data_IF_992582018111
#
_entry.id   IF_992582018111
#
_cell.length_a   1.000
_cell.length_b   1.000
_cell.length_c   1.000
_cell.angle_alpha   90.00
_cell.angle_beta   90.00
_cell.angle_gamma   90.00
#
_symmetry.space_group_name_H-M   'P 1'
#
loop_
_entity.id
_entity.type
_entity.pdbx_description
1 polymer ?
#
# COMPACT_ATOMS: atom_id res chain seq x y z
N UNK A 1 -44.87 17.61 36.48
CA UNK A 1 -44.98 17.04 35.31
C UNK A 1 -43.30 17.11 34.99
N UNK A 2 -42.31 16.27 34.93
CA UNK A 2 -40.74 15.51 34.51
C UNK A 2 -40.70 14.01 34.35
N UNK A 3 -39.82 14.17 33.46
CA UNK A 3 -39.92 12.09 33.29
C UNK A 3 -38.87 12.00 34.00
N UNK A 4 -39.50 10.82 35.05
CA UNK A 4 -38.67 9.85 35.88
C UNK A 4 -38.24 8.41 35.00
N UNK A 5 -38.37 8.72 33.65
CA UNK A 5 -38.74 7.21 32.88
C UNK A 5 -37.15 7.34 32.32
N UNK A 6 -36.20 8.25 32.33
CA UNK A 6 -34.98 8.19 31.38
C UNK A 6 -33.73 7.28 31.71
N UNK A 7 -33.95 6.96 33.23
CA UNK A 7 -33.45 5.95 34.21
C UNK A 7 -33.67 4.97 34.08
N UNK A 8 -34.76 4.11 33.85
CA UNK A 8 -35.00 2.25 33.45
C UNK A 8 -34.88 2.16 32.32
N UNK A 9 -34.55 3.05 30.96
CA UNK A 9 -33.90 2.92 29.71
C UNK A 9 -32.42 2.36 29.79
N UNK A 10 -31.60 3.24 30.20
CA UNK A 10 -30.10 2.22 30.37
C UNK A 10 -29.85 1.00 31.10
N UNK A 11 -30.90 0.53 32.24
CA UNK A 11 -30.74 -0.86 32.66
C UNK A 11 -30.81 -1.96 32.11
N UNK A 12 -31.70 -1.53 30.83
CA UNK A 12 -32.31 -2.46 29.94
C UNK A 12 -31.19 -2.49 28.83
N UNK A 13 -30.16 -1.85 28.48
CA UNK A 13 -29.65 -1.52 27.45
C UNK A 13 -27.89 -1.92 27.76
N UNK A 14 -27.59 -1.83 29.33
CA UNK A 14 -26.46 -2.20 29.92
C UNK A 14 -26.48 -3.59 30.65
N UNK A 15 -27.63 -4.29 30.94
CA UNK A 15 -28.34 -5.87 30.98
C UNK A 15 -28.08 -6.22 29.59
N UNK A 16 -28.25 -5.90 28.33
CA UNK A 16 -28.37 -6.46 27.56
C UNK A 16 -26.79 -6.42 26.28
N UNK A 17 -25.93 -5.79 26.90
CA UNK A 17 -24.59 -5.27 26.44
C UNK A 17 -23.99 -6.28 26.96
N UNK A 18 -24.61 -6.27 28.71
CA UNK A 18 -23.57 -7.41 29.75
C UNK A 18 -24.04 -9.20 29.08
N UNK A 19 -25.03 -9.02 29.08
CA UNK A 19 -25.89 -10.31 28.20
C UNK A 19 -25.07 -10.91 26.88
N UNK A 20 -25.09 -10.05 26.44
CA UNK A 20 -25.10 -9.89 25.05
C UNK A 20 -22.98 -10.42 24.73
N UNK A 21 -22.77 -9.40 25.90
CA UNK A 21 -21.30 -9.65 26.46
C UNK A 21 -20.71 -10.82 27.20
N UNK A 22 -21.80 -11.64 27.62
CA UNK A 22 -21.12 -12.93 28.36
C UNK A 22 -21.63 -14.06 27.56
N UNK A 23 -23.03 -13.98 26.51
CA UNK A 23 -23.10 -15.08 25.25
C UNK A 23 -21.77 -14.46 24.43
N UNK A 24 -21.27 -14.21 24.20
CA UNK A 24 -19.94 -13.80 22.95
C UNK A 24 -18.74 -14.11 23.65
N UNK A 25 -18.51 -13.62 24.88
CA UNK A 25 -17.32 -14.37 25.49
C UNK A 25 -17.48 -16.05 25.98
N UNK A 26 -18.61 -16.63 26.15
CA UNK A 26 -18.67 -17.93 26.02
C UNK A 26 -18.86 -18.63 24.93
N UNK A 27 -19.11 -17.85 23.53
CA UNK A 27 -18.85 -18.79 22.30
C UNK A 27 -17.75 -18.42 21.64
N UNK A 28 -16.54 -17.59 22.69
CA UNK A 28 -15.31 -17.42 22.05
C UNK A 28 -14.44 -18.02 22.90
N UNK A 29 -14.77 -18.22 24.24
CA UNK A 29 -14.25 -19.33 25.19
C UNK A 29 -14.23 -20.90 24.70
N UNK A 30 -15.45 -20.87 23.64
CA UNK A 30 -15.75 -22.50 23.28
C UNK A 30 -15.26 -22.30 21.96
N UNK A 31 -14.49 -21.54 21.74
CA UNK A 31 -13.63 -21.52 20.60
C UNK A 31 -12.20 -21.90 20.78
N UNK A 32 -11.88 -23.41 20.87
CA UNK A 32 -10.80 -23.88 21.26
C UNK A 32 -9.68 -23.26 20.94
N UNK A 33 -8.64 -22.91 22.27
CA UNK A 33 -7.73 -22.04 21.71
C UNK A 33 -7.61 -20.91 22.48
N UNK A 34 -8.66 -20.21 22.50
CA UNK A 34 -9.10 -18.53 22.54
C UNK A 34 -8.41 -17.85 23.40
N UNK A 35 -8.24 -18.59 24.69
CA UNK A 35 -7.17 -18.07 25.73
C UNK A 35 -6.31 -19.08 25.89
N UNK A 36 -5.91 -20.18 24.97
CA UNK A 36 -4.90 -20.91 25.56
C UNK A 36 -3.48 -20.36 24.10
N UNK A 37 -3.52 -20.36 22.85
CA UNK A 37 -3.01 -19.98 21.83
C UNK A 37 -2.19 -19.03 21.71
N UNK A 38 -1.92 -18.40 23.12
CA UNK A 38 -0.65 -16.87 22.91
C UNK A 38 0.11 -17.28 22.56
N UNK A 39 0.82 -18.79 22.87
CA UNK A 39 2.54 -18.98 22.40
C UNK A 39 2.40 -19.66 21.14
N UNK A 40 1.40 -20.00 20.34
CA UNK A 40 1.82 -20.55 19.00
C UNK A 40 2.75 -19.69 17.96
N UNK A 41 1.53 -18.99 17.71
CA UNK A 41 2.76 -17.61 16.92
C UNK A 41 3.11 -16.90 17.42
N UNK A 42 3.87 -16.99 18.39
CA UNK A 42 5.39 -16.46 19.17
C UNK A 42 6.38 -17.66 18.71
N UNK A 43 5.82 -18.72 18.92
CA UNK A 43 7.06 -19.43 18.63
C UNK A 43 7.32 -19.79 16.89
N UNK A 44 6.18 -19.77 16.44
CA UNK A 44 6.13 -19.55 14.38
C UNK A 44 7.46 -18.50 14.56
N UNK A 45 6.50 -17.51 15.57
CA UNK A 45 8.00 -16.22 14.67
C UNK A 45 9.15 -16.31 15.22
N UNK A 46 9.68 -16.82 16.54
CA UNK A 46 10.92 -17.27 16.89
C UNK A 46 11.34 -18.36 16.05
N UNK A 47 10.83 -19.67 15.79
CA UNK A 47 11.47 -20.37 14.96
C UNK A 47 11.74 -19.38 13.15
N UNK A 48 10.67 -18.85 12.82
CA UNK A 48 10.93 -17.75 11.75
C UNK A 48 12.14 -16.96 11.68
N UNK A 49 12.32 -16.45 12.76
CA UNK A 49 13.55 -15.49 13.00
C UNK A 49 14.73 -16.00 13.02
N UNK A 50 14.38 -17.52 13.72
CA UNK A 50 16.63 -18.17 13.87
C UNK A 50 16.78 -19.00 12.58
N UNK A 51 15.38 -18.96 11.71
CA UNK A 51 16.17 -19.38 10.22
C UNK A 51 16.82 -18.34 9.56
N UNK A 52 16.60 -17.08 9.70
CA UNK A 52 16.77 -15.72 9.06
C UNK A 52 17.88 -15.57 10.43
N UNK A 53 18.74 -15.83 11.35
CA UNK A 53 19.99 -15.29 12.21
C UNK A 53 21.06 -14.71 11.04
N UNK A 54 21.15 -15.34 10.19
CA UNK A 54 22.46 -14.42 9.23
C UNK A 54 22.04 -12.80 8.94
N UNK A 55 20.69 -12.50 8.98
CA UNK A 55 20.13 -11.18 8.73
C UNK A 55 20.29 -10.55 10.23
N UNK A 56 21.58 -9.40 10.58
CA UNK A 56 21.27 -8.38 11.15
C UNK A 56 19.75 -8.42 12.15
N UNK A 57 18.98 -7.91 11.12
CA UNK A 57 17.55 -7.09 11.95
C UNK A 57 17.22 -8.38 12.73
N UNK A 58 17.06 -9.86 12.34
CA UNK A 58 16.48 -10.54 12.98
C UNK A 58 17.13 -11.13 14.41
N UNK A 59 18.36 -11.25 14.62
CA UNK A 59 19.08 -11.33 15.97
C UNK A 59 18.38 -10.06 16.86
N UNK A 60 18.47 -8.77 16.40
CA UNK A 60 18.09 -7.52 16.63
C UNK A 60 16.41 -8.21 17.39
N UNK A 61 15.65 -8.28 16.56
CA UNK A 61 13.80 -8.56 16.69
C UNK A 61 14.06 -9.89 17.98
N UNK A 62 14.96 -10.85 17.99
CA UNK A 62 15.04 -11.28 19.09
C UNK A 62 15.36 -11.06 20.43
N UNK A 63 16.14 -10.54 20.45
CA UNK A 63 16.25 -9.76 21.54
C UNK A 63 15.54 -8.80 22.33
N UNK A 64 14.78 -7.87 21.58
CA UNK A 64 13.82 -7.57 21.37
C UNK A 64 12.36 -7.75 22.03
N UNK A 65 12.32 -9.21 21.27
CA UNK A 65 11.40 -10.14 21.61
C UNK A 65 11.48 -10.57 22.77
N UNK A 66 12.61 -10.77 23.75
CA UNK A 66 12.72 -11.54 24.58
C UNK A 66 13.10 -10.37 25.91
N UNK A 67 13.67 -9.19 25.67
CA UNK A 67 13.20 -8.08 26.57
C UNK A 67 11.85 -7.83 27.49
N UNK A 68 10.73 -7.85 26.11
CA UNK A 68 9.45 -7.94 26.15
C UNK A 68 8.72 -8.15 27.05
N UNK A 69 9.14 -9.50 27.05
CA UNK A 69 8.41 -10.84 28.00
C UNK A 69 6.94 -11.04 28.71
N UNK A 70 6.28 -10.27 27.79
CA UNK A 70 4.81 -10.66 28.08
C UNK A 70 4.00 -9.69 26.67
N UNK A 71 3.11 -10.39 26.34
CA UNK A 71 2.35 -9.75 24.67
C UNK A 71 0.73 -10.23 25.45
N UNK A 72 0.25 -9.30 25.85
CA UNK A 72 -1.55 -8.78 26.18
C UNK A 72 -2.05 -9.24 24.65
N UNK A 73 -2.89 -10.35 23.94
CA UNK A 73 -3.55 -9.88 22.66
C UNK A 73 -4.92 -10.32 22.83
N UNK A 74 -5.69 -10.47 23.89
CA UNK A 74 -6.93 -11.06 24.16
C UNK A 74 -8.12 -9.58 23.46
N UNK A 75 -7.85 -8.52 23.27
CA UNK A 75 -8.64 -7.71 23.13
C UNK A 75 -8.42 -7.19 21.77
N UNK A 76 -7.02 -7.75 20.89
CA UNK A 76 -7.16 -7.44 18.99
C UNK A 76 -7.90 -8.75 18.81
N UNK A 77 -7.80 -10.04 19.41
CA UNK A 77 -8.23 -11.35 19.01
C UNK A 77 -9.95 -11.31 19.39
N UNK A 78 -10.40 -11.05 20.57
CA UNK A 78 -11.91 -11.10 20.38
C UNK A 78 -12.62 -9.76 19.52
N UNK A 79 -12.19 -8.49 19.49
CA UNK A 79 -12.53 -7.32 18.45
C UNK A 79 -11.91 -7.57 17.01
N UNK A 80 -11.47 -8.80 16.45
CA UNK A 80 -11.24 -8.85 15.27
C UNK A 80 -12.17 -10.16 14.67
N UNK A 81 -12.50 -11.27 15.61
CA UNK A 81 -13.44 -11.97 16.03
C UNK A 81 -14.96 -11.87 15.80
N UNK A 82 -15.44 -10.20 16.69
CA UNK A 82 -16.73 -9.69 16.53
C UNK A 82 -16.57 -9.33 15.51
N UNK A 83 -15.74 -8.48 14.67
CA UNK A 83 -16.62 -7.88 13.28
C UNK A 83 -16.43 -9.13 12.30
N UNK A 84 -15.69 -10.20 11.96
CA UNK A 84 -15.92 -10.76 11.10
C UNK A 84 -17.52 -11.41 11.52
N UNK A 85 -18.28 -11.45 12.56
CA UNK A 85 -19.83 -11.90 13.10
C UNK A 85 -20.35 -10.56 12.19
N UNK A 86 -20.00 -9.83 12.42
CA UNK A 86 -20.47 -8.42 11.86
C UNK A 86 -20.87 -7.98 10.31
N UNK A 87 -19.96 -8.72 9.92
CA UNK A 87 -19.74 -8.34 8.03
C UNK A 87 -20.96 -8.59 7.50
N UNK A 88 -21.97 -9.27 7.51
CA UNK A 88 -23.46 -9.40 7.06
C UNK A 88 -23.80 -8.34 6.45
N UNK A 89 -23.97 -7.36 6.79
CA UNK A 89 -24.30 -6.20 6.35
C UNK A 89 -23.49 -4.33 5.91
N UNK A 90 -23.47 -4.44 4.78
CA UNK A 90 -22.75 -3.16 3.83
C UNK A 90 -22.69 -3.03 3.30
N UNK A 91 -23.73 -2.46 2.06
CA UNK A 91 -23.65 -2.02 1.13
C UNK A 91 -22.69 -0.70 1.04
N UNK A 92 -21.40 -0.80 0.46
CA UNK A 92 -20.45 0.38 0.41
C UNK A 92 -20.90 1.29 -1.17
N UNK A 93 -21.04 2.42 -1.58
CA UNK A 93 -20.47 3.02 -3.05
C UNK A 93 -19.68 2.90 -3.74
N UNK A 94 -20.27 2.07 -5.21
CA UNK A 94 -19.13 1.93 -5.91
C UNK A 94 -19.04 3.23 -6.73
N UNK A 95 -17.63 2.89 -7.39
CA UNK A 95 -16.74 3.78 -7.71
C UNK A 95 -17.66 3.89 -9.52
N UNK A 96 -17.92 4.95 -9.57
CA UNK A 96 -19.31 5.32 -11.15
C UNK A 96 -18.51 4.88 -11.94
N UNK A 97 -18.42 3.84 -13.04
CA UNK A 97 -17.70 3.44 -14.04
C UNK A 97 -18.52 3.67 -15.62
N UNK A 98 -19.06 4.07 -15.75
CA UNK A 98 -20.24 4.10 -16.60
C UNK A 98 -20.04 4.70 -17.59
N UNK A 99 -19.04 5.86 -17.32
CA UNK A 99 -18.34 6.71 -18.32
C UNK A 99 -16.74 6.62 -18.96
N UNK A 100 -15.85 5.42 -19.18
CA UNK A 100 -15.10 5.32 -18.89
C UNK A 100 -14.65 4.72 -20.42
N UNK A 101 -13.58 5.24 -20.95
CA UNK A 101 -13.39 4.75 -22.58
C UNK A 101 -12.99 3.28 -22.13
N UNK A 102 -13.16 2.03 -22.86
CA UNK A 102 -12.99 0.65 -22.85
C UNK A 102 -11.39 0.75 -23.58
N UNK A 103 -10.50 1.24 -22.91
CA UNK A 103 -9.52 0.56 -23.14
C UNK A 103 -9.17 -1.18 -23.30
N UNK A 104 -8.72 -1.67 -23.81
CA UNK A 104 -8.78 -3.08 -24.57
C UNK A 104 -8.91 -4.24 -23.06
N UNK A 105 -10.75 -4.28 -22.50
CA UNK A 105 -11.07 -4.86 -21.55
C UNK A 105 -10.98 -4.30 -20.20
N UNK A 106 -10.06 -3.49 -19.75
CA UNK A 106 -9.48 -3.49 -18.79
C UNK A 106 -10.15 -2.25 -17.24
N UNK A 107 -11.25 -1.50 -17.65
CA UNK A 107 -11.27 -0.33 -16.99
C UNK A 107 -12.29 -0.34 -15.92
N UNK A 108 -13.09 -1.90 -16.34
CA UNK A 108 -14.71 -1.79 -16.10
C UNK A 108 -14.23 -2.14 -14.45
N UNK A 109 -13.25 -2.74 -13.89
CA UNK A 109 -13.07 -3.22 -12.35
C UNK A 109 -12.02 -1.90 -11.45
N UNK A 110 -11.98 -0.78 -12.28
CA UNK A 110 -10.73 0.10 -11.00
C UNK A 110 -11.08 -0.09 -9.77
N UNK A 111 -10.90 -0.97 -8.90
CA UNK A 111 -10.43 -0.91 -7.13
C UNK A 111 -9.16 -0.57 -6.75
N UNK A 112 -9.38 0.54 -5.89
CA UNK A 112 -8.28 1.48 -5.00
C UNK A 112 -7.94 0.20 -4.02
N UNK A 113 -6.59 0.08 -3.59
CA UNK A 113 -6.40 -0.71 -2.05
C UNK A 113 -7.23 -0.21 -1.13
N UNK A 114 -7.35 1.40 -0.85
CA UNK A 114 -8.08 1.46 0.20
C UNK A 114 -9.67 1.32 0.05
N UNK A 115 -10.62 1.44 -1.62
CA UNK A 115 -11.36 0.69 -1.25
C UNK A 115 -11.46 -0.46 -1.05
N UNK A 116 -10.69 -1.68 -1.65
CA UNK A 116 -10.66 -2.62 -0.82
C UNK A 116 -10.30 -3.15 -0.03
N UNK A 117 -10.13 -2.41 1.22
CA UNK A 117 -9.98 -2.60 2.45
C UNK A 117 -10.87 -2.18 3.37
N UNK A 118 -11.78 -0.97 2.75
CA UNK A 118 -13.03 -0.30 3.68
C UNK A 118 -13.96 -1.15 3.35
N UNK A 119 -14.08 -1.73 1.97
CA UNK A 119 -15.57 -2.69 1.99
C UNK A 119 -15.57 -4.26 2.42
N UNK A 120 -14.48 -4.71 2.90
CA UNK A 120 -13.84 -5.69 3.60
C UNK A 120 -14.00 -5.33 5.03
N UNK A 121 -15.02 -5.95 5.98
CA UNK A 121 -14.33 -5.79 7.24
C UNK A 121 -13.75 -6.12 7.68
N UNK A 122 -13.11 -7.47 7.44
CA UNK A 122 -11.93 -7.89 7.75
C UNK A 122 -10.57 -7.42 7.27
N UNK A 123 -10.66 -7.34 6.06
CA UNK A 123 -9.48 -6.64 5.81
C UNK A 123 -9.24 -4.89 6.49
N UNK A 124 -10.24 -4.51 6.34
CA UNK A 124 -10.33 -3.21 7.49
C UNK A 124 -9.64 -3.34 8.76
N UNK A 125 -10.00 -4.27 9.31
CA UNK A 125 -9.66 -4.70 10.76
C UNK A 125 -8.29 -5.21 10.83
N UNK A 126 -7.85 -5.88 10.54
CA UNK A 126 -6.42 -6.60 10.17
C UNK A 126 -5.46 -5.49 9.92
N UNK A 127 -5.70 -4.45 8.82
CA UNK A 127 -4.99 -3.07 8.78
C UNK A 127 -5.06 -2.43 9.47
N UNK A 128 -6.12 -1.93 10.00
CA UNK A 128 -6.35 -1.48 11.47
C UNK A 128 -5.25 -1.64 12.75
N UNK A 129 -5.44 -3.48 13.11
CA UNK A 129 -4.41 -3.88 13.72
C UNK A 129 -3.11 -4.00 13.66
N UNK A 130 -2.91 -3.47 11.93
CA UNK A 130 -1.32 -3.40 11.91
C UNK A 130 -0.71 -2.00 11.68
N UNK A 131 -1.74 -1.15 11.13
CA UNK A 131 -1.07 0.37 11.13
C UNK A 131 -1.37 1.20 11.95
N UNK A 132 -2.49 1.20 13.37
CA UNK A 132 -2.87 2.01 13.87
C UNK A 132 -3.55 1.71 15.12
N UNK A 133 -3.34 0.27 15.78
CA UNK A 133 -3.55 0.22 16.63
C UNK A 133 -2.51 -0.13 17.70
N UNK A 134 -1.53 0.89 18.62
CA UNK A 134 -0.75 1.10 19.86
C UNK A 134 -0.95 -0.43 20.17
N UNK A 135 -2.05 -0.53 20.69
CA UNK A 135 -2.32 -1.63 21.71
C UNK A 135 -2.10 -2.86 21.40
N UNK A 136 -1.83 -3.15 19.85
CA UNK A 136 -2.02 -4.51 19.51
C UNK A 136 -0.89 -5.08 19.04
N UNK A 137 -0.52 -6.09 19.51
CA UNK A 137 1.24 -6.53 19.11
C UNK A 137 1.43 -6.79 18.08
N UNK A 138 0.37 -6.91 16.74
CA UNK A 138 0.83 -7.25 15.67
C UNK A 138 1.22 -5.78 15.06
N UNK A 139 0.87 -4.79 15.77
CA UNK A 139 1.53 -3.42 15.13
C UNK A 139 2.42 -3.37 15.72
N UNK A 140 2.98 -3.48 17.32
CA UNK A 140 3.90 -3.53 18.26
C UNK A 140 5.33 -4.44 17.11
N UNK A 141 4.94 -5.50 16.66
CA UNK A 141 6.04 -6.53 16.02
C UNK A 141 6.37 -5.78 14.81
N UNK A 142 5.59 -4.94 14.15
CA UNK A 142 5.70 -3.87 12.81
C UNK A 142 6.70 -2.93 12.76
N UNK A 143 6.52 -2.06 13.84
CA UNK A 143 6.69 -1.27 14.33
C UNK A 143 8.31 -1.05 15.13
N UNK A 144 8.46 -2.60 15.72
CA UNK A 144 9.66 -2.77 16.04
C UNK A 144 10.49 -3.61 14.94
N UNK A 145 10.43 -3.85 14.12
CA UNK A 145 11.46 -4.61 12.40
C UNK A 145 11.54 -3.01 11.81
N UNK A 146 10.02 -2.38 11.34
CA UNK A 146 10.48 -0.93 10.95
C UNK A 146 11.87 -0.03 11.78
N UNK A 147 11.57 0.18 13.38
CA UNK A 147 12.44 0.98 14.17
C UNK A 147 13.78 -0.20 13.52
N UNK A 148 14.09 -1.54 13.86
CA UNK A 148 15.15 -1.91 13.60
C UNK A 148 15.98 -1.44 12.55
N UNK A 149 15.53 -1.85 11.04
CA UNK A 149 15.99 -1.33 9.78
C UNK A 149 16.38 -0.20 9.82
N UNK A 150 15.55 0.66 10.36
CA UNK A 150 15.89 2.27 10.45
C UNK A 150 17.48 2.44 11.27
N UNK A 151 17.07 1.84 12.52
CA UNK A 151 18.11 1.95 13.20
C UNK A 151 19.66 1.14 12.66
N UNK A 152 19.66 0.30 11.67
CA UNK A 152 20.47 -0.49 10.88
C UNK A 152 21.06 0.55 9.88
N UNK A 153 20.42 0.94 8.88
CA UNK A 153 20.47 1.82 7.93
C UNK A 153 21.14 3.20 7.42
N UNK A 154 20.07 4.07 8.53
CA UNK A 154 20.22 5.16 8.55
C UNK A 154 20.28 5.56 9.82
N UNK A 155 21.09 7.06 9.67
CA UNK A 155 21.16 7.78 11.09
C UNK A 155 20.12 8.87 11.37
N UNK A 156 19.55 9.72 12.27
CA UNK A 156 18.79 11.16 12.44
C UNK A 156 20.10 12.04 12.20
N UNK A 157 19.75 13.24 11.44
CA UNK A 157 20.90 14.27 10.92
C UNK A 157 19.39 15.42 11.06
N UNK A 158 19.55 15.90 12.29
CA UNK A 158 18.56 16.70 12.50
C UNK A 158 17.06 16.09 12.65
N UNK A 159 16.20 16.46 11.35
CA UNK A 159 14.93 16.24 11.23
C UNK A 159 14.96 15.05 10.44
N UNK A 160 16.31 14.86 9.67
CA UNK A 160 15.80 14.00 7.88
C UNK A 160 16.72 12.39 8.55
N UNK A 161 16.25 11.68 8.08
CA UNK A 161 17.35 10.43 8.34
C UNK A 161 18.32 10.60 6.97
N UNK A 162 19.74 9.83 7.01
CA UNK A 162 20.50 10.07 5.94
C UNK A 162 21.37 8.39 6.47
N UNK A 163 21.64 8.16 5.52
CA UNK A 163 22.19 6.56 5.21
C UNK A 163 23.59 6.85 6.15
N UNK A 164 24.15 5.58 6.78
CA UNK A 164 25.05 5.26 7.30
C UNK A 164 26.53 5.28 6.22
N UNK A 165 27.02 5.85 6.45
CA UNK A 165 28.66 5.73 5.59
C UNK A 165 28.87 4.24 5.00
N UNK A 166 28.88 3.48 6.10
CA UNK A 166 29.41 2.15 5.88
C UNK A 166 27.90 1.51 4.67
N UNK A 167 26.94 1.84 4.91
CA UNK A 167 25.86 1.53 3.99
C UNK A 167 26.24 2.15 2.45
N UNK A 168 26.21 3.40 2.80
CA UNK A 168 27.06 4.13 1.05
C UNK A 168 28.31 3.34 0.65
N UNK A 169 28.85 2.62 1.23
CA UNK A 169 30.31 1.98 0.74
C UNK A 169 29.95 0.75 0.00
N UNK A 170 28.65 0.13 0.61
CA UNK A 170 28.11 -1.29 -0.11
C UNK A 170 27.02 -1.22 -0.31
N UNK A 171 26.61 -0.10 -0.89
CA UNK A 171 25.15 0.74 -1.35
C UNK A 171 24.55 -0.89 -2.04
N UNK A 172 24.76 -1.52 -2.84
CA UNK A 172 24.31 -2.17 -3.51
C UNK A 172 24.03 -3.32 -2.99
N UNK A 173 24.80 -4.31 -2.16
CA UNK A 173 24.15 -5.20 -1.22
C UNK A 173 23.40 -5.14 -0.62
N UNK A 174 23.45 -4.04 0.43
CA UNK A 174 22.90 -3.34 1.42
C UNK A 174 21.35 -2.78 0.95
N UNK A 175 21.53 -2.65 -0.48
CA UNK A 175 20.13 -2.51 -0.96
C UNK A 175 19.38 -3.98 -1.22
N UNK A 176 19.85 -4.86 -1.51
CA UNK A 176 19.41 -6.25 -1.97
C UNK A 176 18.96 -6.73 -0.59
N UNK A 177 19.71 -6.51 0.91
CA UNK A 177 20.09 -7.15 1.78
C UNK A 177 18.51 -6.76 2.25
N UNK A 178 18.13 -5.50 2.21
CA UNK A 178 17.26 -4.68 2.81
C UNK A 178 15.80 -4.83 2.27
N UNK A 179 15.85 -5.26 1.18
CA UNK A 179 14.73 -5.82 0.53
C UNK A 179 14.11 -7.17 0.75
N UNK A 180 15.13 -7.84 0.58
CA UNK A 180 15.31 -9.12 1.02
C UNK A 180 14.60 -9.33 2.60
N UNK A 181 15.21 -8.50 3.63
CA UNK A 181 14.63 -8.30 4.71
C UNK A 181 13.23 -8.60 4.77
N UNK A 182 13.16 -7.08 4.18
CA UNK A 182 11.41 -6.90 4.11
C UNK A 182 10.59 -7.72 3.41
N UNK A 183 10.80 -8.89 2.23
CA UNK A 183 9.90 -9.44 1.69
C UNK A 183 10.03 -10.78 2.69
N UNK A 184 11.30 -11.17 3.76
CA UNK A 184 11.11 -12.04 4.26
C UNK A 184 10.12 -12.04 5.77
N UNK A 185 10.42 -10.61 6.07
CA UNK A 185 9.37 -10.25 7.07
C UNK A 185 8.10 -10.63 6.81
N UNK A 186 7.70 -9.92 5.58
CA UNK A 186 6.64 -9.79 5.11
C UNK A 186 5.54 -11.80 5.07
N UNK A 187 6.73 -12.63 4.53
CA UNK A 187 6.41 -13.92 4.53
C UNK A 187 6.13 -14.57 5.80
N UNK A 188 7.10 -13.83 7.28
CA UNK A 188 6.87 -14.08 8.47
C UNK A 188 5.45 -13.99 9.12
N UNK A 189 5.15 -12.47 8.48
CA UNK A 189 3.84 -12.20 9.12
C UNK A 189 2.84 -12.77 8.27
N UNK A 190 3.00 -13.12 7.33
CA UNK A 190 2.03 -13.97 6.49
C UNK A 190 1.30 -15.41 7.36
N UNK A 191 2.46 -16.13 7.69
CA UNK A 191 2.41 -17.26 8.67
C UNK A 191 1.74 -16.82 10.29
N UNK A 192 2.21 -16.01 10.61
CA UNK A 192 1.87 -15.49 11.79
C UNK A 192 0.57 -14.95 12.07
N UNK A 193 -0.01 -13.99 11.12
CA UNK A 193 -1.42 -13.43 11.25
C UNK A 193 -2.53 -14.85 11.56
N UNK A 194 -1.89 -15.68 10.62
CA UNK A 194 -3.37 -16.80 10.98
C UNK A 194 -3.74 -17.51 12.08
N UNK A 195 -2.00 -17.54 13.06
CA UNK A 195 -2.08 -18.43 14.11
C UNK A 195 -2.50 -17.53 15.24
N UNK A 196 -2.07 -15.98 15.29
CA UNK A 196 -2.44 -15.15 16.04
C UNK A 196 -4.13 -14.74 15.92
N UNK A 197 -4.99 -15.07 15.08
CA UNK A 197 -6.22 -15.09 15.06
C UNK A 197 -6.71 -16.67 14.75
N UNK A 198 -6.09 -17.58 15.13
CA UNK A 198 -6.49 -18.92 15.59
C UNK A 198 -7.44 -19.38 14.23
N UNK A 199 -6.53 -19.17 13.23
CA UNK A 199 -6.86 -19.21 11.90
C UNK A 199 -8.23 -18.98 11.54
N UNK A 200 -8.95 -17.90 12.40
CA UNK A 200 -10.15 -17.26 11.51
C UNK A 200 -10.12 -16.43 10.49
N UNK A 201 -8.43 -15.55 10.14
CA UNK A 201 -8.23 -14.71 8.85
C UNK A 201 -8.22 -15.62 7.78
N UNK A 202 -8.11 -17.33 7.92
CA UNK A 202 -7.89 -18.09 6.51
C UNK A 202 -8.36 -17.61 5.11
N UNK A 203 -10.12 -16.68 5.43
CA UNK A 203 -10.84 -16.15 4.01
C UNK A 203 -10.07 -14.52 3.69
N UNK A 204 -9.34 -14.35 4.53
CA UNK A 204 -8.71 -13.32 3.70
C UNK A 204 -7.48 -13.15 3.04
N UNK A 205 -8.53 -12.74 1.78
CA UNK A 205 -7.81 -12.60 0.15
C UNK A 205 -7.04 -11.33 0.16
N UNK A 206 -6.03 -11.87 -0.28
CA UNK A 206 -4.86 -10.66 -0.62
C UNK A 206 -4.31 -10.33 0.39
N UNK A 207 -4.09 -11.17 1.44
CA UNK A 207 -3.34 -10.84 2.96
C UNK A 207 -2.32 -9.88 3.04
N UNK A 208 -1.56 -10.34 2.18
CA UNK A 208 0.32 -10.08 1.51
C UNK A 208 0.02 -8.40 1.42
N UNK A 209 -1.16 -8.10 0.81
CA UNK A 209 -0.63 -6.57 -0.19
C UNK A 209 -1.04 -5.82 1.07
N UNK A 210 -2.04 -6.24 2.39
CA UNK A 210 -1.78 -5.25 3.50
C UNK A 210 -1.08 -5.58 4.83
N UNK A 211 -0.66 -6.89 4.70
CA UNK A 211 1.19 -6.75 5.12
C UNK A 211 1.70 -5.05 4.71
N UNK A 212 2.18 -6.21 3.11
CA UNK A 212 3.18 -4.94 2.49
C UNK A 212 3.02 -3.83 2.61
N UNK A 213 1.48 -3.17 2.77
CA UNK A 213 1.29 -1.49 3.16
C UNK A 213 2.11 -1.42 4.35
N UNK A 214 1.87 -2.11 5.29
CA UNK A 214 1.84 -1.73 6.62
C UNK A 214 3.08 -1.75 6.98
N UNK A 215 4.01 -2.52 7.02
CA UNK A 215 6.18 -2.62 6.56
C UNK A 215 6.16 -1.93 5.79
N UNK A 216 5.42 -1.22 4.70
CA UNK A 216 6.55 -0.25 3.94
C UNK A 216 5.79 1.01 4.22
N UNK A 217 5.74 1.67 5.27
CA UNK A 217 4.99 2.82 5.30
C UNK A 217 5.86 3.74 6.37
N UNK A 218 5.73 4.75 6.00
CA UNK A 218 6.46 6.27 6.47
C UNK A 218 7.90 5.93 6.85
N UNK A 219 8.91 6.14 7.84
CA UNK A 219 10.06 5.94 7.91
C UNK A 219 10.52 5.30 7.02
N UNK A 220 10.45 3.93 6.89
CA UNK A 220 10.76 2.77 6.11
C UNK A 220 10.31 2.84 4.71
N UNK A 221 9.73 3.42 4.11
CA UNK A 221 8.99 4.08 2.59
C UNK A 221 10.23 5.24 2.14
N UNK A 222 10.61 5.80 3.33
CA UNK A 222 11.10 7.01 3.07
C UNK A 222 12.48 6.46 3.11
N UNK A 223 12.97 5.54 3.96
CA UNK A 223 14.76 4.77 3.67
C UNK A 223 14.72 4.24 2.39
N UNK A 224 14.09 3.39 1.59
CA UNK A 224 13.99 3.06 0.24
C UNK A 224 14.00 3.88 -0.32
N UNK A 225 13.20 5.49 -0.33
CA UNK A 225 13.45 6.07 -1.21
C UNK A 225 14.66 6.80 -1.42
N UNK A 226 15.43 6.85 0.04
CA UNK A 226 16.68 7.80 0.11
C UNK A 226 17.71 6.23 -0.61
N UNK A 227 17.54 5.36 -0.13
CA UNK A 227 18.46 4.07 -0.76
C UNK A 227 18.34 3.75 -2.53
N UNK A 228 16.99 3.98 -3.25
CA UNK A 228 16.67 3.94 -4.60
C UNK A 228 17.70 5.34 -5.18
N UNK A 229 17.98 6.68 -4.31
CA UNK A 229 18.02 8.02 -5.30
C UNK A 229 19.42 7.79 -4.75
N UNK A 230 20.40 7.34 -4.18
CA UNK A 230 21.71 7.04 -4.16
C UNK A 230 22.62 5.85 -5.23
N UNK A 231 21.20 5.14 -5.02
CA UNK A 231 21.66 3.90 -6.39
C UNK A 231 21.18 4.23 -7.93
N UNK A 232 20.68 4.86 -7.77
CA UNK A 232 19.84 5.27 -9.21
C UNK A 232 20.18 6.20 -9.60
N UNK A 233 20.94 7.07 -9.40
CA UNK A 233 21.35 8.50 -9.27
C UNK A 233 21.18 8.79 -10.88
N UNK A 234 22.43 7.83 -11.63
CA UNK A 234 22.52 8.23 -13.30
C UNK A 234 21.14 8.66 -13.93
N UNK A 235 20.34 6.86 -14.13
CA UNK A 235 19.13 7.03 -14.24
C UNK A 235 17.98 8.03 -13.87
N UNK A 236 18.02 8.81 -12.96
CA UNK A 236 17.19 9.85 -11.98
C UNK A 236 17.64 11.06 -12.83
N UNK A 237 19.02 11.18 -13.24
CA UNK A 237 19.67 12.66 -13.66
C UNK A 237 19.16 12.85 -15.24
N UNK A 238 19.11 11.58 -15.93
CA UNK A 238 18.69 10.87 -17.70
C UNK A 238 16.86 11.48 -17.67
N UNK A 239 16.44 10.42 -16.10
CA UNK A 239 14.97 11.22 -16.35
C UNK A 239 14.71 12.71 -16.53
N UNK A 240 15.39 13.44 -15.05
CA UNK A 240 15.30 14.57 -15.07
C UNK A 240 15.49 15.94 -16.60
N UNK A 241 16.56 14.93 -17.19
CA UNK A 241 16.87 15.86 -18.34
C UNK A 241 15.39 15.62 -19.51
N UNK A 242 15.21 13.96 -19.59
CA UNK A 242 13.92 14.00 -20.30
C UNK A 242 12.95 14.95 -20.11
N UNK A 243 12.88 14.64 -18.37
CA UNK A 243 11.60 15.81 -18.39
C UNK A 243 11.41 17.50 -18.51
N UNK A 244 12.94 17.77 -18.40
CA UNK A 244 13.49 19.04 -19.05
C UNK A 244 12.67 19.26 -20.69
N UNK A 245 13.61 18.50 -21.45
CA UNK A 245 13.60 18.25 -22.84
C UNK A 245 12.05 18.45 -23.12
N UNK A 246 10.79 17.31 -22.32
CA UNK A 246 9.57 17.33 -22.71
C UNK A 246 8.89 18.34 -22.95
N UNK A 247 9.24 19.21 -21.58
CA UNK A 247 8.32 20.71 -21.01
C UNK A 247 8.68 21.64 -22.37
N UNK A 248 9.95 21.65 -23.16
CA UNK A 248 9.79 22.44 -24.45
C UNK A 248 9.09 22.02 -25.29
N UNK A 249 8.73 21.05 -25.63
CA UNK A 249 7.76 20.54 -26.87
C UNK A 249 6.75 21.37 -27.03
N UNK A 250 6.66 22.03 -27.88
CA UNK A 250 5.30 22.72 -28.61
C UNK A 250 4.56 21.28 -29.22
N UNK A 251 3.75 20.24 -28.75
CA UNK A 251 3.60 19.24 -29.39
C UNK A 251 2.45 19.44 -30.66
N UNK A 252 2.39 19.65 -31.68
CA UNK A 252 1.05 19.98 -32.37
C UNK A 252 0.05 18.71 -31.88
N UNK A 253 0.20 17.62 -31.42
CA UNK A 253 -0.28 16.40 -31.27
C UNK A 253 -1.98 16.60 -30.64
N UNK A 254 -2.25 15.88 -31.53
CA UNK A 254 -3.99 16.04 -31.67
C UNK A 254 -4.65 15.90 -30.41
N UNK A 255 -4.02 15.28 -29.78
CA UNK A 255 -4.24 14.57 -28.14
C UNK A 255 -4.13 15.71 -27.15
N UNK A 256 -2.82 16.90 -27.55
CA UNK A 256 -2.63 17.74 -26.42
C UNK A 256 -4.03 18.56 -26.87
N UNK A 257 -4.50 18.81 -28.07
CA UNK A 257 -5.67 20.13 -28.11
C UNK A 257 -6.89 19.05 -27.89
N UNK A 258 -7.10 17.94 -27.88
CA UNK A 258 -8.14 17.23 -26.73
C UNK A 258 -7.93 17.23 -25.39
N UNK A 259 -7.04 17.08 -25.03
CA UNK A 259 -6.77 17.11 -23.56
C UNK A 259 -6.69 18.71 -22.62
N UNK A 260 -6.41 19.61 -23.64
CA UNK A 260 -6.42 20.70 -22.96
C UNK A 260 -8.03 21.66 -23.36
N UNK A 261 -8.76 20.71 -23.70
CA UNK A 261 -10.18 21.07 -23.73
C UNK A 261 -10.81 21.24 -22.60
N UNK A 262 -10.48 20.35 -21.66
CA UNK A 262 -11.69 19.72 -20.64
C UNK A 262 -11.43 20.83 -19.83
N UNK A 263 -12.87 21.48 -19.38
CA UNK A 263 -13.27 22.46 -18.08
C UNK A 263 -13.41 22.24 -17.02
N UNK A 264 -12.09 21.66 -16.32
CA UNK A 264 -11.49 20.83 -15.31
C UNK A 264 -11.12 19.63 -15.01
N UNK A 265 -10.33 19.78 -16.03
CA UNK A 265 -9.73 18.67 -16.40
C UNK A 265 -9.49 17.45 -15.94
N UNK A 266 -10.11 15.82 -16.48
CA UNK A 266 -9.61 15.32 -15.98
C UNK A 266 -7.74 14.74 -16.12
N UNK A 267 -7.13 15.57 -16.59
CA UNK A 267 -6.45 15.57 -16.64
C UNK A 267 -4.83 16.32 -16.01
N UNK A 268 -5.67 17.26 -15.36
CA UNK A 268 -5.10 18.10 -13.89
C UNK A 268 -4.81 17.26 -12.86
N UNK A 269 -6.10 16.42 -12.51
CA UNK A 269 -6.60 15.29 -11.82
C UNK A 269 -5.29 14.00 -12.07
N UNK A 270 -5.13 13.79 -13.04
CA UNK A 270 -4.03 12.50 -13.62
C UNK A 270 -2.19 13.54 -13.20
N UNK A 271 -2.22 14.63 -13.47
CA UNK A 271 -1.04 15.28 -12.91
C UNK A 271 -0.94 15.25 -11.41
N UNK A 272 -2.20 15.93 -11.04
CA UNK A 272 -2.06 15.56 -9.27
C UNK A 272 -2.04 14.09 -8.74
N UNK A 273 -2.29 13.19 -9.27
CA UNK A 273 -2.23 11.62 -9.00
C UNK A 273 -0.66 11.37 -9.49
N UNK A 274 0.05 11.99 -10.18
CA UNK A 274 1.20 11.22 -10.34
C UNK A 274 2.26 11.98 -8.72
N UNK A 275 1.77 12.69 -8.46
CA UNK A 275 2.25 14.08 -7.41
C UNK A 275 1.85 13.16 -6.47
N UNK A 276 0.93 12.37 -6.18
CA UNK A 276 0.46 11.79 -4.93
C UNK A 276 1.01 10.69 -4.75
N UNK A 277 1.30 10.06 -5.95
CA UNK A 277 2.22 9.12 -5.69
C UNK A 277 3.69 8.90 -5.17
N UNK A 278 4.28 10.03 -5.36
CA UNK A 278 5.69 10.67 -4.91
C UNK A 278 5.59 11.16 -3.44
N UNK A 279 4.44 11.27 -2.93
CA UNK A 279 3.40 11.93 -1.55
C UNK A 279 3.64 11.14 -0.26
N UNK A 280 3.56 9.82 -0.86
CA UNK A 280 2.64 8.84 -0.12
C UNK A 280 3.25 8.08 0.08
N UNK A 281 3.18 8.17 1.62
CA UNK A 281 3.12 7.68 3.01
C UNK A 281 3.19 5.66 3.30
N UNK A 282 2.67 5.64 2.47
CA UNK A 282 2.61 3.98 2.34
C UNK A 282 2.64 3.18 0.88
N UNK A 283 3.31 2.05 0.57
CA UNK A 283 2.99 1.42 -0.46
C UNK A 283 1.43 1.06 -1.04
N UNK A 284 0.32 1.36 -0.28
CA UNK A 284 -1.02 0.99 -0.75
C UNK A 284 -1.38 2.68 -1.10
N UNK A 285 -0.82 3.80 -0.41
CA UNK A 285 -1.45 5.28 -0.86
C UNK A 285 -0.62 5.30 -2.51
N UNK A 286 0.67 4.55 -2.36
CA UNK A 286 1.46 4.44 -4.10
C UNK A 286 0.46 4.04 -5.04
N UNK A 287 -0.10 2.40 -4.99
CA UNK A 287 -1.16 1.91 -5.51
C UNK A 287 -2.38 2.92 -5.84
N UNK A 288 -3.17 3.42 -4.89
CA UNK A 288 -4.07 4.16 -5.06
C UNK A 288 -3.63 5.16 -5.69
N UNK A 289 -2.93 5.93 -5.67
CA UNK A 289 -2.26 7.06 -6.73
C UNK A 289 -2.33 6.69 -8.25
N UNK A 290 -1.64 5.55 -8.14
CA UNK A 290 -1.18 4.96 -9.54
C UNK A 290 -2.80 4.03 -10.30
N UNK A 291 -3.69 3.91 -9.44
CA UNK A 291 -5.09 3.71 -9.77
C UNK A 291 -5.94 4.80 -10.32
N UNK A 292 -5.55 5.96 -9.22
CA UNK A 292 -6.34 7.18 -9.95
C UNK A 292 -5.95 7.71 -11.14
N UNK A 293 -4.43 7.87 -11.17
CA UNK A 293 -3.94 8.12 -12.88
C UNK A 293 -4.63 7.44 -13.93
N UNK A 294 -4.01 6.24 -13.61
CA UNK A 294 -4.82 5.40 -14.97
C UNK A 294 -6.74 5.76 -15.07
N UNK A 295 -7.28 6.10 -14.07
CA UNK A 295 -8.55 6.63 -14.31
C UNK A 295 -8.71 7.32 -14.55
N UNK A 296 -8.11 8.59 -13.91
CA UNK A 296 -7.84 10.17 -14.84
C UNK A 296 -7.62 10.07 -15.98
N UNK A 297 -6.25 9.52 -16.84
CA UNK A 297 -6.32 9.46 -18.05
C UNK A 297 -7.20 9.12 -19.00
N UNK A 298 -7.68 7.80 -18.83
CA UNK A 298 -8.85 7.09 -19.17
C UNK A 298 -10.33 7.99 -19.63
N UNK A 299 -9.93 8.81 -18.35
CA UNK A 299 -11.37 9.99 -18.72
C UNK A 299 -10.89 10.51 -19.34
N UNK A 300 -10.23 11.12 -19.37
CA UNK A 300 -8.97 12.55 -20.36
C UNK A 300 -9.18 11.73 -22.17
N UNK A 301 -8.80 10.33 -22.09
CA UNK A 301 -9.55 10.25 -23.40
C UNK A 301 -10.68 9.62 -24.09
N UNK A 302 -11.78 9.67 -23.06
CA UNK A 302 -13.32 9.13 -23.36
C UNK A 302 -13.59 10.46 -24.33
N UNK A 303 -13.95 9.26 -25.63
CA UNK A 303 -15.05 10.22 -26.68
C UNK A 303 -16.54 10.35 -25.86
N UNK A 304 -17.14 11.06 -25.27
CA UNK A 304 -18.63 11.06 -25.64
C UNK A 304 -19.38 11.45 -26.64
N UNK A 305 -19.06 11.11 -27.70
CA UNK A 305 -19.63 11.78 -29.26
C UNK A 305 -19.35 10.15 -29.91
N UNK A 306 -18.09 9.30 -29.17
CA UNK A 306 -18.18 7.82 -29.76
C UNK A 306 -17.87 6.87 -28.22
N UNK A 307 -18.66 6.30 -27.50
CA UNK A 307 -18.38 6.19 -26.74
C UNK A 307 -17.40 4.36 -26.01
N UNK A 308 -17.73 3.62 -27.30
CA UNK A 308 -17.14 2.55 -27.93
C UNK A 308 -15.74 2.72 -28.00
N UNK A 309 -15.32 3.80 -28.62
CA UNK A 309 -13.80 3.88 -29.25
C UNK A 309 -13.05 3.71 -27.95
N UNK A 310 -11.49 2.76 -28.63
CA UNK A 310 -10.74 1.96 -27.74
C UNK A 310 -9.83 3.08 -28.03
N UNK A 311 -8.67 3.62 -27.02
CA UNK A 311 -7.75 4.46 -27.35
C UNK A 311 -6.36 3.74 -27.89
N UNK A 312 -6.04 3.23 -28.69
CA UNK A 312 -4.69 3.20 -29.26
C UNK A 312 -3.38 2.94 -27.86
N UNK A 313 -2.37 2.19 -27.95
CA UNK A 313 -1.33 2.21 -27.14
C UNK A 313 -0.59 3.37 -27.29
N UNK A 314 -0.39 4.33 -28.21
CA UNK A 314 0.41 5.29 -28.86
C UNK A 314 -0.12 6.04 -27.96
N UNK A 315 -1.33 6.79 -28.57
CA UNK A 315 -2.41 7.59 -27.95
C UNK A 315 -2.43 7.40 -26.49
N UNK A 316 -2.32 6.03 -25.69
CA UNK A 316 -2.26 6.37 -23.90
C UNK A 316 -0.36 6.35 -23.88
N UNK A 317 0.21 6.09 -24.83
CA UNK A 317 1.42 6.19 -24.33
C UNK A 317 2.05 7.63 -24.33
N UNK A 318 1.44 8.46 -25.15
CA UNK A 318 1.35 9.87 -25.42
C UNK A 318 1.01 10.56 -24.03
N UNK A 319 -0.31 10.46 -24.02
CA UNK A 319 -1.04 10.90 -22.31
C UNK A 319 -0.37 10.77 -21.11
N UNK A 320 0.07 9.93 -21.22
CA UNK A 320 1.39 9.56 -19.71
C UNK A 320 2.44 10.35 -19.75
N UNK A 321 3.26 10.52 -21.31
CA UNK A 321 4.44 11.52 -21.29
C UNK A 321 3.92 13.03 -20.99
N UNK A 322 2.57 12.94 -21.15
CA UNK A 322 2.26 14.46 -21.46
C UNK A 322 2.17 14.64 -20.30
N UNK A 323 1.44 13.91 -19.40
CA UNK A 323 0.76 14.05 -17.93
C UNK A 323 2.59 13.94 -16.97
N UNK A 324 3.37 12.81 -17.31
CA UNK A 324 4.73 13.37 -16.66
C UNK A 324 5.58 14.52 -16.50
N UNK A 325 5.50 14.45 -18.04
CA UNK A 325 6.34 16.30 -18.20
C UNK A 325 5.79 17.01 -17.54
N UNK A 326 4.13 17.47 -17.38
CA UNK A 326 3.71 18.60 -16.66
C UNK A 326 3.55 18.42 -15.15
N UNK A 327 3.87 16.69 -14.69
CA UNK A 327 3.57 16.90 -13.14
C UNK A 327 5.20 17.42 -12.44
N UNK A 328 6.37 17.46 -13.51
CA UNK A 328 7.44 17.52 -12.62
C UNK A 328 7.40 17.01 -11.30
N UNK A 329 7.49 15.79 -11.35
CA UNK A 329 7.55 14.31 -10.29
C UNK A 329 8.72 13.89 -10.27
N UNK A 330 10.33 14.67 -9.51
CA UNK A 330 11.84 14.05 -9.91
C UNK A 330 11.89 13.27 -8.95
N UNK A 331 10.90 12.19 -7.98
CA UNK A 331 11.48 11.31 -7.19
C UNK A 331 10.74 10.03 -7.91
N UNK A 332 9.87 10.47 -8.76
CA UNK A 332 8.95 9.04 -9.60
C UNK A 332 9.64 8.11 -9.97
N UNK A 333 11.16 8.02 -10.55
CA UNK A 333 11.10 6.80 -10.67
C UNK A 333 11.71 5.84 -9.46
N UNK A 334 11.88 6.79 -8.17
CA UNK A 334 12.72 5.55 -7.20
C UNK A 334 11.33 4.88 -6.31
N UNK A 335 9.97 6.09 -6.46
CA UNK A 335 8.88 5.15 -6.08
C UNK A 335 8.28 3.95 -6.84
N UNK A 336 8.71 4.36 -8.19
CA UNK A 336 8.20 3.03 -9.34
C UNK A 336 9.25 1.95 -9.07
N UNK A 337 10.40 2.46 -8.53
CA UNK A 337 11.12 1.00 -8.88
C UNK A 337 11.08 0.54 -7.42
N UNK A 338 10.65 1.02 -6.11
CA UNK A 338 10.18 -0.16 -5.04
C UNK A 338 8.66 -0.48 -5.32
N UNK A 339 7.54 -0.06 -6.36
CA UNK A 339 6.73 -0.36 -6.29
C UNK A 339 6.69 -1.46 -7.44
N UNK A 340 7.78 -1.71 -8.49
CA UNK A 340 8.10 -2.75 -8.70
C UNK A 340 9.03 -3.98 -8.00
N UNK A 341 9.72 -3.28 -6.92
CA UNK A 341 10.30 -4.61 -6.15
C UNK A 341 9.38 -5.08 -5.78
N UNK A 342 8.71 -4.67 -4.61
CA UNK A 342 7.20 -4.56 -3.38
C UNK A 342 5.58 -5.14 -4.36
N UNK A 343 5.55 -4.89 -5.44
CA UNK A 343 4.29 -5.79 -6.02
C UNK A 343 4.39 -7.09 -6.33
N UNK A 344 3.43 -8.06 -5.76
CA UNK A 344 3.96 -9.37 -6.24
C UNK A 344 3.25 -9.93 -7.96
N UNK A 345 3.81 -10.38 -8.01
CA UNK A 345 3.65 -10.78 -9.76
C UNK A 345 2.02 -10.74 -10.48
N UNK A 346 1.43 -11.24 -9.45
CA UNK A 346 0.02 -11.60 -9.97
C UNK A 346 -0.55 -10.20 -9.71
N UNK A 347 -0.27 -8.79 -8.95
CA UNK A 347 -0.82 -7.65 -8.91
C UNK A 347 -0.13 -6.76 -10.03
N UNK A 348 1.04 -7.04 -10.06
CA UNK A 348 2.19 -6.57 -11.60
C UNK A 348 1.28 -6.69 -12.70
N UNK A 349 0.81 -8.17 -12.83
CA UNK A 349 0.82 -9.22 -14.31
C UNK A 349 -0.90 -8.57 -14.69
N UNK A 350 -1.58 -8.91 -13.72
CA UNK A 350 -3.18 -9.08 -13.77
C UNK A 350 -3.72 -7.74 -13.77
N UNK A 351 -3.43 -7.03 -12.51
CA UNK A 351 -4.41 -6.05 -12.01
C UNK A 351 -4.16 -4.46 -12.53
N UNK A 352 -5.15 -4.03 -12.77
CA UNK A 352 -4.95 -2.85 -13.40
C UNK A 352 -3.79 -1.70 -12.82
N UNK A 353 -3.68 -1.94 -11.65
CA UNK A 353 -2.48 -0.62 -11.15
C UNK A 353 -1.24 -1.71 -11.31
N UNK A 354 -1.03 -2.67 -11.47
CA UNK A 354 0.00 -3.84 -12.30
C UNK A 354 0.56 -2.95 -13.63
N UNK A 355 -0.29 -2.98 -14.38
CA UNK A 355 -0.91 -2.39 -15.64
C UNK A 355 -0.11 -0.95 -16.10
N UNK A 356 -0.88 -0.25 -15.05
CA UNK A 356 -0.54 1.14 -14.79
C UNK A 356 1.64 1.59 -14.63
N UNK A 357 1.78 0.52 -13.66
CA UNK A 357 3.18 0.37 -12.97
C UNK A 357 3.95 0.09 -14.58
N UNK A 358 3.89 -0.66 -15.00
CA UNK A 358 4.80 -1.18 -16.38
C UNK A 358 4.44 -0.43 -17.26
N UNK A 359 3.57 0.41 -17.18
CA UNK A 359 3.50 1.47 -18.40
C UNK A 359 4.60 2.31 -17.78
N UNK A 360 3.92 3.43 -16.87
CA UNK A 360 5.23 3.82 -16.24
C UNK A 360 6.54 3.74 -16.23
N UNK A 361 6.99 2.48 -15.68
CA UNK A 361 8.25 2.00 -15.78
C UNK A 361 8.92 1.78 -17.39
N UNK A 362 7.56 1.51 -18.36
CA UNK A 362 8.41 1.34 -19.57
C UNK A 362 8.83 2.38 -20.36
N UNK A 363 8.31 3.78 -19.68
CA UNK A 363 8.45 4.92 -20.20
C UNK A 363 9.73 5.77 -19.53
N UNK A 364 10.12 5.35 -17.91
CA UNK A 364 11.28 5.39 -17.18
C UNK A 364 12.13 4.83 -18.53
N UNK A 365 12.59 3.87 -18.70
CA UNK A 365 13.15 2.92 -19.11
C UNK A 365 13.60 3.12 -20.57
N UNK A 366 13.07 3.84 -21.54
CA UNK A 366 13.14 4.51 -22.94
C UNK A 366 12.77 6.39 -22.60
N UNK A 367 13.60 6.59 -21.90
CA UNK A 367 13.82 8.33 -21.72
C UNK A 367 14.55 8.70 -22.76
N UNK A 368 15.25 8.10 -23.63
CA UNK A 368 15.94 8.93 -24.59
C UNK A 368 15.15 9.12 -26.00
N UNK A 369 14.24 8.33 -26.06
CA UNK A 369 13.05 8.09 -26.81
C UNK A 369 12.12 8.90 -26.77
N UNK A 370 11.81 9.86 -25.29
CA UNK A 370 10.10 10.32 -25.35
C UNK A 370 9.62 11.48 -26.72
N UNK A 371 10.86 12.02 -27.46
CA UNK A 371 10.55 13.09 -28.30
C UNK A 371 9.67 12.36 -29.57
N UNK A 372 10.44 10.91 -30.25
CA UNK A 372 9.62 9.88 -31.22
C UNK A 372 8.46 9.55 -30.58
N UNK A 373 8.46 9.23 -29.56
CA UNK A 373 6.84 8.70 -28.92
C UNK A 373 5.50 9.56 -28.81
N UNK A 374 5.91 10.84 -28.77
CA UNK A 374 5.10 11.98 -28.65
C UNK A 374 5.11 12.68 -30.77
N UNK A 375 5.41 12.38 -31.29
CA UNK A 375 5.61 13.21 -32.45
C UNK A 375 4.91 11.79 -33.35
N UNK A 376 5.09 10.57 -33.34
CA UNK A 376 4.07 9.51 -33.65
C UNK A 376 2.33 9.44 -33.63
#
# INVERSE_FOLDING_TARGET
MGNKDSKNRNSNEEKYFQNTRKMQFEFFSNVYGFQENTGKWIYTLKQELNKKSSFKWSKMFLEMLEARGNYQDLRSKSAFAWKKYNSNKNKVPRIDSNNLCKWRESIINLQTFSYEVEIDPNKKSLHRYLTSQPDSTLYTIIKMFQRILIKIYSVKDGRKFVLKENILANLQECSKELDESILWFCQIMKKIIPEFFLHIPEKIQDLEIIIRDSVISRDILELLVLIRKELEKEKHNEYLQGLQNICYFHSTSPILGKLERDNNSNYTKAIKSVLEITQSNSLGQMQDAVVMLMNHISLSLYNPEDPDSIAEDDTIISAFLFVLARSSAPNLPHYLSILTTFMDEKTLNIKDVGKGIVKLSFLLDNVSNWSYLINC
#
